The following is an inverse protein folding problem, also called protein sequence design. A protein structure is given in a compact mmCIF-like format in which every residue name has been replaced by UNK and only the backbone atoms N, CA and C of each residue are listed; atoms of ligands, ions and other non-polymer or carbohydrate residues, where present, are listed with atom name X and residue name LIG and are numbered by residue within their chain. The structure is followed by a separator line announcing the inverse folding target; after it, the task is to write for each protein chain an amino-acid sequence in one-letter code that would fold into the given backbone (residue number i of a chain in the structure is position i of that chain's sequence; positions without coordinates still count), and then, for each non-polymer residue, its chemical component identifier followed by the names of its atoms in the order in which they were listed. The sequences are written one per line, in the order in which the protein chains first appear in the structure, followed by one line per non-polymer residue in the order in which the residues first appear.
data_IF_152480303178
#
_entry.id   IF_152480303178
#
_cell.length_a   1.000
_cell.length_b   1.000
_cell.length_c   1.000
_cell.angle_alpha   90.00
_cell.angle_beta   90.00
_cell.angle_gamma   90.00
#
_symmetry.space_group_name_H-M   'P 1'
#
loop_
_entity.id
_entity.type
_entity.pdbx_description
1 polymer ?
#
# COMPACT_ATOMS: atom_id res chain seq x y z
N UNK A 1 -66.40 -58.19 53.25
CA UNK A 1 -64.91 -58.50 53.03
C UNK A 1 -64.57 -57.34 51.53
N UNK A 2 -64.05 -56.23 52.55
CA UNK A 2 -63.92 -54.84 51.80
C UNK A 2 -62.71 -55.58 50.48
N UNK A 3 -62.17 -55.36 49.31
CA UNK A 3 -61.16 -55.24 49.14
C UNK A 3 -60.26 -53.50 48.68
N UNK A 4 -59.18 -53.25 48.50
CA UNK A 4 -59.02 -52.20 48.52
C UNK A 4 -58.40 -51.81 47.46
N UNK A 5 -58.57 -50.48 47.17
CA UNK A 5 -58.65 -49.87 45.60
C UNK A 5 -57.44 -49.20 45.97
N UNK A 6 -56.00 -49.75 44.36
CA UNK A 6 -55.07 -49.25 44.46
C UNK A 6 -55.31 -48.00 43.50
N UNK A 7 -53.91 -47.19 43.84
CA UNK A 7 -53.84 -45.84 43.70
C UNK A 7 -53.98 -45.54 41.79
N UNK A 8 -54.20 -44.80 41.10
CA UNK A 8 -54.53 -44.58 39.52
C UNK A 8 -52.89 -43.96 39.39
N UNK A 9 -51.52 -44.63 39.11
CA UNK A 9 -50.76 -43.94 38.09
C UNK A 9 -50.92 -42.95 36.71
N UNK A 10 -51.56 -41.60 37.03
CA UNK A 10 -51.78 -40.88 35.75
C UNK A 10 -50.45 -39.57 35.72
N UNK A 11 -49.72 -39.64 36.00
CA UNK A 11 -48.73 -38.05 36.16
C UNK A 11 -47.60 -38.32 35.07
N UNK A 12 -47.45 -39.29 34.24
CA UNK A 12 -46.86 -39.47 33.65
C UNK A 12 -46.45 -38.51 31.97
N UNK A 13 -47.73 -38.48 31.55
CA UNK A 13 -47.53 -37.98 30.05
C UNK A 13 -47.65 -36.24 30.01
N UNK A 14 -47.96 -35.73 30.71
CA UNK A 14 -47.95 -34.25 30.58
C UNK A 14 -46.47 -33.87 30.98
N UNK A 15 -45.72 -34.42 31.43
CA UNK A 15 -44.24 -34.03 31.60
C UNK A 15 -43.28 -34.24 30.13
N UNK A 16 -43.66 -34.94 29.24
CA UNK A 16 -42.81 -35.20 28.11
C UNK A 16 -43.19 -34.07 27.15
N UNK A 17 -44.88 -33.78 27.45
CA UNK A 17 -45.12 -32.55 26.57
C UNK A 17 -44.58 -31.78 26.37
N UNK A 18 -44.42 -31.34 27.73
CA UNK A 18 -44.13 -29.58 28.32
C UNK A 18 -41.93 -29.64 28.08
N UNK A 19 -41.60 -30.94 27.87
CA UNK A 19 -40.19 -31.02 27.41
C UNK A 19 -40.40 -30.55 25.84
N UNK A 20 -41.31 -31.27 24.92
CA UNK A 20 -40.81 -31.80 23.61
C UNK A 20 -41.31 -30.69 22.90
N UNK A 21 -41.98 -29.34 23.74
CA UNK A 21 -42.38 -28.22 23.18
C UNK A 21 -41.40 -26.95 23.44
N UNK A 22 -40.74 -27.14 24.80
CA UNK A 22 -39.70 -26.81 24.76
C UNK A 22 -38.07 -26.50 23.71
N UNK A 23 -37.77 -28.46 24.09
CA UNK A 23 -36.78 -28.32 23.07
C UNK A 23 -37.00 -28.37 21.22
N UNK A 24 -38.40 -27.90 20.94
CA UNK A 24 -38.93 -27.65 19.35
C UNK A 24 -38.73 -25.99 19.59
N UNK A 25 -38.86 -25.82 20.42
CA UNK A 25 -39.33 -24.06 20.48
C UNK A 25 -37.45 -23.55 20.50
N UNK A 26 -36.22 -24.01 21.07
CA UNK A 26 -35.05 -23.82 20.69
C UNK A 26 -34.24 -24.47 19.25
N UNK A 27 -34.71 -25.48 18.82
CA UNK A 27 -34.92 -25.75 17.63
C UNK A 27 -35.21 -25.24 16.93
N UNK A 28 -36.32 -24.34 16.79
CA UNK A 28 -36.92 -23.14 16.10
C UNK A 28 -35.76 -22.18 15.95
N UNK A 29 -35.59 -21.24 16.99
CA UNK A 29 -35.28 -20.41 17.58
C UNK A 29 -33.16 -20.57 16.75
N UNK A 30 -32.72 -22.00 17.21
CA UNK A 30 -31.51 -21.83 16.39
C UNK A 30 -31.32 -21.96 14.84
N UNK A 31 -32.47 -22.63 14.26
CA UNK A 31 -32.65 -22.42 13.00
C UNK A 31 -33.08 -21.41 12.20
N UNK A 32 -33.38 -20.14 12.76
CA UNK A 32 -33.99 -18.75 12.58
C UNK A 32 -32.65 -18.71 12.32
N UNK A 33 -31.71 -18.66 13.53
CA UNK A 33 -30.45 -17.70 13.55
C UNK A 33 -29.24 -17.92 12.73
N UNK A 34 -29.71 -19.55 12.51
CA UNK A 34 -28.49 -20.32 11.67
C UNK A 34 -28.81 -19.97 10.48
N UNK A 35 -30.16 -19.52 9.62
CA UNK A 35 -30.91 -19.10 8.57
C UNK A 35 -30.37 -17.72 8.20
N UNK A 36 -29.82 -16.65 9.39
CA UNK A 36 -30.07 -15.41 8.97
C UNK A 36 -28.67 -14.84 8.80
N UNK A 37 -27.70 -16.06 9.73
CA UNK A 37 -26.42 -16.18 9.56
C UNK A 37 -25.91 -16.44 7.82
N UNK A 38 -26.36 -17.78 7.21
CA UNK A 38 -26.02 -17.97 6.24
C UNK A 38 -26.71 -17.20 5.02
N UNK A 39 -28.50 -16.60 5.08
CA UNK A 39 -28.50 -15.71 4.53
C UNK A 39 -27.24 -14.35 4.27
N UNK A 40 -27.07 -13.76 5.69
CA UNK A 40 -26.03 -12.85 5.48
C UNK A 40 -24.45 -13.45 5.24
N UNK A 41 -23.86 -14.38 5.31
CA UNK A 41 -22.83 -14.97 4.64
C UNK A 41 -23.15 -15.21 3.05
N UNK A 42 -24.17 -15.38 2.67
CA UNK A 42 -24.98 -15.77 1.44
C UNK A 42 -24.31 -14.07 0.41
N UNK A 43 -25.12 -12.89 0.90
CA UNK A 43 -24.54 -11.78 0.99
C UNK A 43 -23.66 -11.35 0.84
N UNK A 44 -22.49 -11.32 1.17
CA UNK A 44 -21.29 -11.11 1.38
C UNK A 44 -20.52 -11.93 0.46
N UNK A 45 -20.93 -13.55 0.31
CA UNK A 45 -19.93 -13.97 -0.46
C UNK A 45 -20.12 -13.63 -2.12
N UNK A 46 -21.54 -13.14 -2.22
CA UNK A 46 -21.65 -13.68 -3.87
C UNK A 46 -22.45 -12.09 -4.26
N UNK A 47 -22.99 -11.68 -3.41
CA UNK A 47 -23.98 -10.17 -4.13
C UNK A 47 -22.64 -9.06 -3.74
N UNK A 48 -21.47 -9.09 -2.44
CA UNK A 48 -20.93 -8.15 -2.36
C UNK A 48 -19.04 -8.90 -2.51
N UNK A 49 -18.97 -9.76 -3.69
CA UNK A 49 -18.17 -10.26 -3.75
C UNK A 49 -16.95 -9.65 -4.73
N UNK A 50 -17.68 -9.16 -5.82
CA UNK A 50 -17.21 -8.35 -6.83
C UNK A 50 -16.89 -6.93 -6.32
N UNK A 51 -17.20 -6.23 -5.63
CA UNK A 51 -17.12 -4.49 -4.77
C UNK A 51 -16.17 -5.23 -3.70
N UNK A 52 -15.79 -6.15 -3.66
CA UNK A 52 -14.56 -6.18 -2.26
C UNK A 52 -13.14 -6.61 -2.90
N UNK A 53 -13.56 -7.37 -3.95
CA UNK A 53 -12.24 -7.80 -5.03
C UNK A 53 -11.50 -6.42 -5.28
N UNK A 54 -12.80 -5.47 -5.93
CA UNK A 54 -12.22 -4.60 -6.81
C UNK A 54 -11.29 -3.80 -5.29
N UNK A 55 -12.30 -3.63 -4.40
CA UNK A 55 -11.35 -2.32 -3.32
C UNK A 55 -10.23 -3.71 -2.69
N UNK A 56 -9.83 -4.87 -2.78
CA UNK A 56 -8.37 -5.51 -2.60
C UNK A 56 -7.47 -5.37 -3.42
N UNK A 57 -8.16 -5.09 -4.89
CA UNK A 57 -6.98 -4.78 -5.99
C UNK A 57 -6.76 -3.58 -5.49
N UNK A 58 -7.28 -2.66 -5.90
CA UNK A 58 -7.05 -1.09 -5.43
C UNK A 58 -6.01 -0.74 -4.12
N UNK A 59 -6.10 -1.97 -3.36
CA UNK A 59 -5.49 -1.82 -2.35
C UNK A 59 -4.13 -2.58 -2.02
N UNK A 60 -3.82 -3.18 -3.42
CA UNK A 60 -2.92 -4.28 -3.43
C UNK A 60 -2.15 -3.67 -4.47
N UNK A 61 -2.30 -3.15 -5.85
CA UNK A 61 -1.85 -2.39 -6.44
C UNK A 61 -1.46 -0.70 -6.35
N UNK A 62 -0.21 -0.38 -6.06
CA UNK A 62 0.02 0.78 -5.76
C UNK A 62 0.42 1.28 -7.38
N UNK A 63 -0.25 2.36 -7.87
CA UNK A 63 -0.34 2.74 -9.25
C UNK A 63 1.31 3.80 -9.44
N UNK A 64 2.50 2.99 -9.82
CA UNK A 64 3.59 4.05 -9.52
C UNK A 64 3.85 4.43 -10.92
N UNK A 65 3.53 5.76 -10.76
CA UNK A 65 3.86 6.31 -11.94
C UNK A 65 5.67 6.32 -12.82
N UNK A 66 5.62 5.99 -13.92
CA UNK A 66 7.14 5.97 -14.44
C UNK A 66 7.22 6.30 -15.67
N UNK A 67 7.73 7.90 -15.53
CA UNK A 67 7.53 8.91 -16.55
C UNK A 67 8.18 8.25 -17.92
N UNK A 68 8.19 8.36 -18.69
CA UNK A 68 8.48 7.78 -19.87
C UNK A 68 9.58 8.75 -20.12
N UNK A 69 10.58 7.51 -21.00
CA UNK A 69 11.89 8.58 -20.87
C UNK A 69 11.50 9.12 -22.36
N UNK A 70 12.27 10.87 -22.05
CA UNK A 70 12.01 12.04 -23.22
C UNK A 70 12.51 11.24 -24.31
N UNK A 71 12.73 11.67 -25.44
CA UNK A 71 13.08 10.96 -26.69
C UNK A 71 14.53 12.36 -26.59
N UNK A 72 16.07 12.42 -27.68
CA UNK A 72 17.27 12.94 -27.55
C UNK A 72 16.98 13.86 -28.94
N UNK A 73 17.22 14.56 -28.75
CA UNK A 73 16.91 15.78 -29.54
C UNK A 73 18.73 16.50 -30.35
N UNK A 74 18.88 15.68 -31.94
CA UNK A 74 20.04 16.37 -32.59
C UNK A 74 19.81 17.64 -33.84
N UNK A 75 20.90 17.85 -33.75
CA UNK A 75 20.75 19.12 -35.28
C UNK A 75 20.71 18.57 -36.39
N UNK A 76 20.99 19.42 -37.72
CA UNK A 76 20.55 19.30 -38.86
C UNK A 76 22.20 18.36 -39.06
N UNK A 77 23.02 18.11 -38.33
CA UNK A 77 24.18 17.57 -38.50
C UNK A 77 24.52 16.11 -37.70
N UNK A 78 23.23 15.82 -36.99
CA UNK A 78 23.22 14.60 -36.20
C UNK A 78 23.93 14.67 -34.64
N UNK A 79 24.20 16.10 -34.38
CA UNK A 79 24.77 16.11 -32.75
C UNK A 79 23.88 15.88 -31.97
N UNK A 80 23.98 15.43 -30.90
CA UNK A 80 22.56 15.69 -30.16
C UNK A 80 23.06 16.79 -29.20
N UNK A 81 22.23 17.74 -29.59
CA UNK A 81 21.74 19.11 -28.21
C UNK A 81 21.14 18.72 -27.11
N UNK A 82 20.20 17.31 -27.00
CA UNK A 82 20.02 17.02 -25.77
C UNK A 82 19.68 15.83 -25.59
N UNK A 83 20.83 15.37 -24.90
CA UNK A 83 21.33 13.80 -24.64
C UNK A 83 20.55 13.60 -23.54
N UNK A 84 20.42 11.82 -22.71
CA UNK A 84 19.88 11.29 -21.51
C UNK A 84 21.19 10.79 -21.13
N UNK A 85 20.98 10.97 -19.63
CA UNK A 85 22.14 10.41 -19.07
C UNK A 85 21.27 9.43 -17.82
N UNK A 86 21.54 8.16 -17.44
CA UNK A 86 21.12 7.71 -16.21
C UNK A 86 22.12 8.04 -15.07
N UNK A 87 21.46 8.47 -14.21
CA UNK A 87 21.81 8.72 -12.99
C UNK A 87 21.02 7.81 -11.44
N UNK A 88 21.76 7.56 -10.53
CA UNK A 88 21.51 7.03 -9.64
C UNK A 88 20.54 8.60 -8.51
N UNK A 89 19.37 7.88 -8.26
CA UNK A 89 18.45 8.30 -7.24
C UNK A 89 18.38 7.64 -6.55
N UNK A 90 18.32 8.37 -4.96
CA UNK A 90 17.87 7.62 -3.40
C UNK A 90 16.44 8.69 -3.60
N UNK A 91 15.57 7.75 -3.22
CA UNK A 91 14.26 7.70 -2.87
C UNK A 91 13.70 7.23 -1.37
N UNK A 92 12.58 8.09 -0.57
CA UNK A 92 12.42 8.05 0.48
C UNK A 92 10.90 7.77 0.61
N UNK A 93 10.37 7.42 1.46
CA UNK A 93 9.12 7.09 1.68
C UNK A 93 8.91 8.22 2.69
N UNK A 94 7.59 8.63 2.99
CA UNK A 94 7.10 9.98 3.43
C UNK A 94 7.17 9.16 5.21
N UNK A 95 6.85 8.35 5.38
CA UNK A 95 7.27 8.00 6.97
C UNK A 95 8.71 7.96 7.53
N UNK A 96 9.59 7.84 6.65
CA UNK A 96 11.04 8.57 7.08
C UNK A 96 10.82 9.62 7.36
N UNK A 97 10.65 10.73 7.12
CA UNK A 97 10.28 12.02 8.13
C UNK A 97 10.25 11.77 9.76
N UNK A 98 9.75 10.88 9.90
CA UNK A 98 9.29 10.53 11.47
C UNK A 98 10.87 9.74 11.95
N UNK A 99 11.55 9.68 11.37
CA UNK A 99 12.83 8.87 12.15
C UNK A 99 14.10 9.79 11.88
N UNK A 100 14.98 10.66 12.10
CA UNK A 100 15.14 11.63 12.24
C UNK A 100 16.93 10.44 12.57
N UNK A 101 16.95 9.73 12.91
CA UNK A 101 18.04 8.79 12.51
C UNK A 101 18.58 8.58 11.07
N UNK A 102 17.63 8.00 10.45
CA UNK A 102 17.89 7.73 8.93
C UNK A 102 18.00 8.97 8.29
N UNK A 103 17.30 10.13 8.91
CA UNK A 103 17.49 11.37 7.97
C UNK A 103 19.28 12.35 8.49
N UNK A 104 19.75 11.71 9.99
CA UNK A 104 20.70 11.67 9.77
C UNK A 104 21.87 11.25 9.28
N UNK A 105 22.00 10.05 9.42
CA UNK A 105 22.71 9.28 8.24
C UNK A 105 22.81 9.71 6.78
N UNK A 106 21.30 9.55 6.01
CA UNK A 106 21.23 10.19 4.36
C UNK A 106 22.35 11.49 4.81
N UNK A 107 21.93 12.33 5.48
CA UNK A 107 22.60 13.57 5.88
C UNK A 107 23.96 13.29 5.32
N UNK A 108 24.41 12.71 6.39
CA UNK A 108 25.98 12.19 6.40
C UNK A 108 26.50 11.72 5.46
N UNK A 109 26.42 10.48 4.84
CA UNK A 109 26.53 10.13 3.85
C UNK A 109 26.30 10.90 2.29
N UNK A 110 24.95 11.11 2.63
CA UNK A 110 24.96 11.99 1.00
C UNK A 110 25.22 13.74 0.79
N UNK A 111 26.31 13.99 2.56
CA UNK A 111 26.94 15.16 2.69
C UNK A 111 25.70 16.66 1.87
N UNK A 112 24.30 16.55 2.31
CA UNK A 112 23.28 16.83 2.22
C UNK A 112 22.99 17.33 3.51
N UNK A 113 22.35 19.08 3.98
CA UNK A 113 22.46 19.16 5.60
C UNK A 113 21.10 18.99 5.53
N UNK A 114 20.55 18.23 6.86
CA UNK A 114 19.53 17.48 7.51
C UNK A 114 18.34 17.95 7.48
N UNK A 115 18.34 19.89 7.37
CA UNK A 115 16.85 20.22 7.31
C UNK A 115 16.84 20.12 5.41
N UNK A 116 17.31 19.83 4.60
CA UNK A 116 17.71 20.16 3.37
C UNK A 116 16.65 18.33 2.78
N UNK A 117 17.15 17.64 3.42
CA UNK A 117 16.79 15.73 3.82
C UNK A 117 15.42 16.02 3.79
N UNK A 118 15.02 16.48 5.23
CA UNK A 118 13.73 16.30 5.69
C UNK A 118 12.51 17.65 4.96
N UNK A 119 13.03 18.33 4.50
CA UNK A 119 11.61 18.71 3.54
C UNK A 119 11.99 18.60 2.35
N UNK A 120 12.97 17.73 1.66
CA UNK A 120 12.53 16.78 0.66
C UNK A 120 12.17 15.63 1.09
N UNK A 121 12.22 15.15 1.75
CA UNK A 121 11.14 13.88 2.57
C UNK A 121 9.82 14.41 2.29
N UNK A 122 9.20 15.41 3.09
CA UNK A 122 8.08 16.34 3.41
C UNK A 122 7.41 16.56 2.08
N UNK A 123 8.12 17.00 1.10
CA UNK A 123 7.40 17.41 0.39
C UNK A 123 6.30 16.26 -0.81
N UNK A 124 5.36 16.44 -0.94
CA UNK A 124 3.96 16.17 -1.37
C UNK A 124 3.47 16.54 -2.73
N UNK A 125 4.64 17.39 -3.06
CA UNK A 125 4.34 17.61 -4.65
C UNK A 125 3.75 16.35 -5.98
N UNK A 126 4.87 15.30 -5.47
CA UNK A 126 4.56 13.99 -6.52
C UNK A 126 3.49 13.13 -5.61
N UNK A 127 2.50 13.44 -5.28
CA UNK A 127 1.64 12.53 -4.56
C UNK A 127 1.67 12.43 -2.85
N UNK A 128 0.67 12.11 -2.10
CA UNK A 128 0.88 11.51 -0.58
C UNK A 128 1.58 10.38 -0.72
N UNK A 129 1.29 9.56 -1.61
CA UNK A 129 2.13 8.14 -1.49
C UNK A 129 3.29 7.79 -2.47
N UNK A 130 3.69 8.39 -3.06
CA UNK A 130 4.82 8.73 -4.04
C UNK A 130 5.98 8.58 -3.11
N UNK A 131 7.00 7.54 -3.76
CA UNK A 131 8.21 7.83 -2.44
C UNK A 131 8.78 9.23 -3.22
N UNK A 132 9.62 10.20 -2.12
CA UNK A 132 10.63 11.32 -2.61
C UNK A 132 11.84 10.83 -2.91
N UNK A 133 12.39 12.01 -4.16
CA UNK A 133 13.40 12.19 -4.04
C UNK A 133 13.89 12.67 -3.30
N UNK A 134 14.52 12.29 -2.31
CA UNK A 134 16.29 12.74 -1.46
C UNK A 134 17.26 13.57 -2.35
N UNK A 135 17.91 12.77 -3.00
CA UNK A 135 18.96 13.19 -4.18
C UNK A 135 19.07 12.66 -5.28
N UNK A 136 19.41 13.35 -6.73
CA UNK A 136 19.60 12.69 -7.72
C UNK A 136 21.57 12.62 -8.20
N UNK A 137 21.79 11.96 -8.78
CA UNK A 137 23.41 11.88 -9.44
C UNK A 137 23.99 11.65 -8.50
N UNK A 138 23.27 10.60 -7.39
CA UNK A 138 24.23 10.46 -6.16
C UNK A 138 25.63 9.10 -6.93
N UNK A 139 26.59 9.33 -5.85
CA UNK A 139 27.81 8.62 -6.31
C UNK A 139 27.25 6.76 -6.21
N UNK A 140 27.79 6.02 -6.95
CA UNK A 140 27.98 4.48 -7.30
C UNK A 140 28.17 3.87 -5.63
N UNK A 141 28.97 4.66 -5.04
CA UNK A 141 29.69 4.11 -3.73
C UNK A 141 28.70 4.34 -3.00
N UNK A 142 27.62 4.75 -2.41
CA UNK A 142 27.07 5.57 -1.70
C UNK A 142 25.53 4.72 -1.64
N UNK A 143 25.24 4.59 -3.15
CA UNK A 143 24.05 3.61 -3.53
C UNK A 143 24.46 2.23 -3.33
N UNK A 144 25.85 1.96 -3.37
CA UNK A 144 26.22 0.26 -2.79
C UNK A 144 26.06 0.37 -1.15
N UNK A 145 26.46 1.09 -0.43
CA UNK A 145 26.60 1.54 0.87
C UNK A 145 24.72 0.98 1.39
N UNK A 146 24.05 1.66 1.04
CA UNK A 146 22.77 1.95 1.08
C UNK A 146 22.57 0.56 0.87
N UNK A 147 22.28 -0.08 -0.19
CA UNK A 147 21.97 -0.75 -0.91
C UNK A 147 22.45 -2.42 0.36
N UNK A 148 23.68 -2.81 0.76
CA UNK A 148 24.43 -3.58 2.08
C UNK A 148 23.76 -2.99 2.74
N UNK A 149 23.53 -1.93 3.38
CA UNK A 149 23.13 -1.44 5.18
C UNK A 149 21.34 -0.99 4.93
N UNK A 150 20.43 -1.97 4.20
CA UNK A 150 18.97 -1.74 4.47
C UNK A 150 17.91 -1.65 5.76
N UNK A 151 19.26 -2.26 6.65
CA UNK A 151 18.78 -2.22 7.96
C UNK A 151 19.14 -0.49 8.67
N UNK A 152 19.68 0.01 8.04
CA UNK A 152 20.61 1.20 8.62
C UNK A 152 19.11 2.00 8.03
N UNK A 153 18.76 2.08 6.78
CA UNK A 153 17.89 2.69 5.95
C UNK A 153 16.60 2.20 6.28
N UNK A 154 15.57 2.01 6.62
CA UNK A 154 14.45 1.39 6.29
C UNK A 154 13.61 2.66 5.67
N UNK A 155 12.76 2.32 4.61
CA UNK A 155 12.01 3.30 4.03
C UNK A 155 12.88 4.05 2.85
N UNK A 156 14.01 3.12 2.85
CA UNK A 156 14.87 4.45 1.80
C UNK A 156 15.00 3.39 0.23
N UNK A 157 15.04 3.71 -0.99
CA UNK A 157 15.29 2.74 -1.98
C UNK A 157 16.29 3.31 -3.28
N UNK A 158 16.68 2.87 -3.73
CA UNK A 158 17.43 3.51 -5.03
C UNK A 158 17.31 3.26 -6.47
N UNK A 159 17.00 3.83 -6.99
CA UNK A 159 16.78 3.54 -8.00
C UNK A 159 16.91 4.40 -9.59
N UNK A 160 17.74 3.90 -10.54
CA UNK A 160 18.20 4.57 -11.89
C UNK A 160 17.34 5.56 -12.58
N UNK A 161 17.07 6.40 -12.70
CA UNK A 161 16.19 7.61 -13.30
C UNK A 161 17.03 8.47 -14.48
N UNK A 162 16.92 8.40 -15.58
CA UNK A 162 16.98 8.92 -16.92
C UNK A 162 16.74 10.72 -16.60
N UNK A 163 17.66 11.60 -16.60
CA UNK A 163 17.76 12.74 -16.72
C UNK A 163 18.15 13.32 -18.11
N UNK A 164 17.79 14.66 -18.26
CA UNK A 164 18.03 15.39 -19.38
C UNK A 164 20.10 16.06 -19.02
N UNK A 165 20.78 16.09 -20.37
CA UNK A 165 21.76 16.58 -20.17
C UNK A 165 22.15 17.80 -21.23
N UNK A 166 22.61 18.64 -21.33
CA UNK A 166 22.96 19.47 -22.69
C UNK A 166 24.15 19.81 -22.61
N UNK A 167 24.67 19.55 -23.76
CA UNK A 167 26.35 19.03 -23.42
C UNK A 167 27.00 20.61 -24.09
N UNK A 168 26.29 21.31 -24.43
CA UNK A 168 26.34 22.54 -25.01
C UNK A 168 26.18 23.98 -24.40
N UNK A 169 24.94 23.26 -23.15
CA UNK A 169 24.75 24.00 -21.78
C UNK A 169 23.74 25.46 -22.54
N UNK A 170 23.75 26.53 -22.39
CA UNK A 170 22.83 27.49 -22.72
C UNK A 170 22.23 27.69 -24.48
N UNK A 171 23.44 26.73 -25.27
CA UNK A 171 23.52 27.20 -26.87
C UNK A 171 21.50 26.36 -26.97
N UNK A 172 21.16 27.42 -27.76
CA UNK A 172 19.94 27.37 -28.04
C UNK A 172 18.88 27.07 -27.45
N UNK A 173 18.73 27.87 -26.13
CA UNK A 173 18.36 27.66 -24.91
C UNK A 173 16.59 27.98 -24.97
N UNK A 174 16.43 28.95 -26.26
CA UNK A 174 15.30 29.67 -26.63
C UNK A 174 14.48 28.94 -27.50
N UNK A 175 15.09 27.87 -28.25
CA UNK A 175 14.47 26.62 -29.25
C UNK A 175 14.11 25.29 -28.61
N UNK A 176 15.17 25.07 -27.79
CA UNK A 176 14.74 24.14 -26.68
C UNK A 176 14.09 24.06 -25.53
N UNK A 177 13.76 25.25 -25.09
CA UNK A 177 13.00 25.28 -23.88
C UNK A 177 13.54 25.15 -22.80
N UNK A 178 13.18 25.53 -21.51
CA UNK A 178 13.34 24.59 -20.44
C UNK A 178 11.87 23.61 -19.71
N UNK A 179 11.88 22.56 -19.24
CA UNK A 179 11.01 21.69 -19.01
C UNK A 179 11.00 21.70 -17.23
N UNK A 180 9.69 22.32 -17.16
CA UNK A 180 9.11 22.25 -15.36
C UNK A 180 9.22 21.19 -14.40
N UNK A 181 9.60 21.25 -13.41
CA UNK A 181 9.83 20.28 -12.44
C UNK A 181 8.35 19.82 -12.32
#
# INVERSE_FOLDING_TARGET
SAAPSGPSMGGGVAAGEGLRNRFTAVGVIALGIFGALTAKLFGLQIIEAASYSEEADANLYTTVNTPAPRGVIYDANGIAMVAKRQVQTVLADADVAKNSDVILRLSSLLGIPYEVVRSRILDSSSGAQSQRVVASDVKLRDIAYISEHRDAFPGVSTQIRTTRTYPYGAMAAHALGYTGT
#
